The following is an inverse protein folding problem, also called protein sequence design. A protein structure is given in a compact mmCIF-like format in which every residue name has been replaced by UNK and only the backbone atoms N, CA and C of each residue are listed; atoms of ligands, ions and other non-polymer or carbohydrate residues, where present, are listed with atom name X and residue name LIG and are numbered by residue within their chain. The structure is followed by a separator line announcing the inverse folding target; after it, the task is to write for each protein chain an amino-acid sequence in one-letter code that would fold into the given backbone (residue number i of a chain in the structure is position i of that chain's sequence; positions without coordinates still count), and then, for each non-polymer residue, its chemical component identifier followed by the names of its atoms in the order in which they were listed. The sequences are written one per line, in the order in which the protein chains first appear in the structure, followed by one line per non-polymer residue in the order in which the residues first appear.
data_IF_144593610928
#
_entry.id   IF_144593610928
#
_cell.length_a   1.000
_cell.length_b   1.000
_cell.length_c   1.000
_cell.angle_alpha   90.00
_cell.angle_beta   90.00
_cell.angle_gamma   90.00
#
_symmetry.space_group_name_H-M   'P 1'
#
loop_
_entity.id
_entity.type
_entity.pdbx_description
1 polymer ?
#
# COMPACT_ATOMS: atom_id res chain seq x y z
N UNK A 1 -18.40 -10.38 0.14
CA UNK A 1 -17.70 -9.58 -0.25
C UNK A 1 -16.13 -10.48 -0.65
N UNK A 2 -15.79 -11.12 -0.80
CA UNK A 2 -14.34 -11.52 -1.33
C UNK A 2 -14.29 -11.95 -3.07
N UNK A 3 -15.74 -12.39 -3.09
CA UNK A 3 -16.05 -13.46 -4.57
C UNK A 3 -16.27 -12.02 -5.64
N UNK A 4 -16.65 -10.98 -5.50
CA UNK A 4 -16.91 -9.63 -6.34
C UNK A 4 -15.36 -9.42 -6.66
N UNK A 5 -14.28 -9.08 -6.04
CA UNK A 5 -13.17 -8.41 -5.99
C UNK A 5 -12.30 -9.13 -7.27
N UNK A 6 -12.76 -10.48 -7.23
CA UNK A 6 -11.88 -11.42 -8.29
C UNK A 6 -12.11 -10.94 -9.92
N UNK A 7 -13.17 -10.73 -10.27
CA UNK A 7 -13.74 -10.17 -11.44
C UNK A 7 -13.49 -8.89 -11.95
N UNK A 8 -13.51 -7.72 -11.13
CA UNK A 8 -13.26 -6.43 -11.24
C UNK A 8 -11.31 -6.42 -12.00
N UNK A 9 -10.36 -7.13 -10.83
CA UNK A 9 -9.17 -7.29 -10.93
C UNK A 9 -8.40 -7.76 -11.77
N UNK A 10 -8.87 -9.15 -12.26
CA UNK A 10 -8.14 -10.32 -13.32
C UNK A 10 -8.53 -10.58 -14.36
N UNK A 11 -9.47 -9.75 -14.68
CA UNK A 11 -10.74 -10.52 -15.90
C UNK A 11 -10.60 -8.95 -16.96
N UNK A 12 -10.65 -7.73 -16.51
CA UNK A 12 -11.05 -6.58 -17.29
C UNK A 12 -10.02 -6.77 -18.26
N UNK A 13 -10.43 -6.60 -19.80
CA UNK A 13 -10.14 -6.13 -20.67
C UNK A 13 -9.28 -4.53 -21.14
N UNK A 14 -8.11 -4.18 -20.89
CA UNK A 14 -7.64 -2.96 -20.94
C UNK A 14 -8.67 -2.08 -21.41
N UNK A 15 -9.40 -2.16 -22.71
CA UNK A 15 -9.79 -1.72 -23.83
C UNK A 15 -11.20 -0.98 -23.07
N UNK A 16 -12.00 -1.97 -22.29
CA UNK A 16 -12.77 -1.57 -21.68
C UNK A 16 -12.67 0.07 -20.54
N UNK A 17 -11.77 -0.45 -19.98
CA UNK A 17 -11.11 0.63 -19.02
C UNK A 17 -10.56 1.67 -19.65
N UNK A 18 -10.60 2.00 -20.83
CA UNK A 18 -10.19 2.71 -21.56
C UNK A 18 -11.67 3.73 -21.96
N UNK A 19 -12.07 2.87 -22.38
CA UNK A 19 -13.36 3.72 -23.02
C UNK A 19 -14.32 4.29 -21.89
N UNK A 20 -14.49 3.64 -20.63
CA UNK A 20 -15.30 4.13 -19.56
C UNK A 20 -14.46 5.37 -18.20
N UNK A 21 -13.19 5.00 -18.49
CA UNK A 21 -12.70 5.78 -17.99
C UNK A 21 -12.00 7.18 -18.33
N UNK A 22 -11.91 7.12 -19.55
CA UNK A 22 -10.99 8.40 -20.67
C UNK A 22 -9.69 8.48 -19.89
N UNK A 23 -8.86 7.62 -19.42
CA UNK A 23 -7.28 7.66 -19.52
C UNK A 23 -6.92 8.24 -20.25
N UNK A 24 -5.74 8.69 -19.67
CA UNK A 24 -3.93 9.29 -19.84
C UNK A 24 -3.71 7.90 -20.90
N UNK A 25 -2.35 7.94 -21.37
CA UNK A 25 -1.79 6.98 -21.62
C UNK A 25 -1.18 6.23 -20.46
N UNK A 26 -0.48 7.49 -19.49
CA UNK A 26 0.10 7.43 -18.65
C UNK A 26 -0.59 6.10 -17.34
N UNK A 27 -1.69 7.02 -17.06
CA UNK A 27 -2.49 5.87 -16.37
C UNK A 27 -3.00 4.63 -17.16
N UNK A 28 -3.05 4.54 -18.17
CA UNK A 28 -3.28 2.96 -19.19
C UNK A 28 -2.29 1.92 -18.68
N UNK A 29 -1.07 3.06 -19.07
CA UNK A 29 0.62 2.17 -18.54
C UNK A 29 0.46 1.63 -16.80
N UNK A 30 0.00 2.40 -16.16
CA UNK A 30 0.30 2.19 -14.69
C UNK A 30 -0.87 1.16 -14.29
N UNK A 31 -2.29 1.05 -14.81
CA UNK A 31 -3.45 0.39 -14.72
C UNK A 31 -2.90 -1.17 -15.21
N UNK A 32 -2.33 -1.33 -16.60
CA UNK A 32 -1.77 -2.49 -17.24
C UNK A 32 -0.57 -3.02 -16.41
N UNK A 33 -0.09 -2.38 -15.64
CA UNK A 33 0.83 -3.02 -14.80
C UNK A 33 0.61 -2.96 -13.63
N UNK A 34 -0.11 -2.52 -12.53
CA UNK A 34 -0.57 -2.46 -11.32
C UNK A 34 -1.47 -4.04 -11.44
N UNK A 35 -2.68 -4.26 -12.63
CA UNK A 35 -3.17 -5.33 -12.76
C UNK A 35 -2.17 -6.81 -13.19
N UNK A 36 -1.31 -6.45 -13.93
CA UNK A 36 -0.20 -7.88 -14.19
C UNK A 36 0.57 -8.19 -12.47
N UNK A 37 0.73 -6.75 -11.82
CA UNK A 37 1.37 -7.46 -10.56
C UNK A 37 0.54 -8.16 -9.73
N UNK A 38 -0.94 -7.75 -9.77
CA UNK A 38 -2.00 -8.04 -8.53
C UNK A 38 -2.47 -9.37 -9.16
N UNK A 39 -2.42 -9.62 -10.63
CA UNK A 39 -2.41 -11.31 -11.57
C UNK A 39 -1.66 -12.41 -10.92
N UNK A 40 -0.56 -11.59 -11.29
CA UNK A 40 0.60 -12.77 -11.04
C UNK A 40 0.81 -12.86 -9.63
N UNK A 41 0.37 -12.01 -8.47
CA UNK A 41 0.52 -12.15 -7.01
C UNK A 41 -1.19 -13.46 -6.94
N UNK A 42 -2.17 -13.24 -7.05
CA UNK A 42 -3.03 -14.02 -6.69
C UNK A 42 -2.99 -15.51 -7.81
N UNK A 43 -2.11 -15.72 -8.67
CA UNK A 43 -1.97 -17.03 -9.42
C UNK A 43 -0.39 -18.10 -8.27
N UNK A 44 0.53 -16.87 -7.95
CA UNK A 44 1.24 -17.40 -7.55
C UNK A 44 2.24 -17.44 -5.96
N UNK A 45 1.59 -16.16 -5.19
CA UNK A 45 1.83 -15.04 -4.22
C UNK A 45 3.18 -14.09 -4.73
N UNK A 46 3.34 -14.60 -5.64
CA UNK A 46 4.81 -13.38 -5.91
C UNK A 46 4.30 -12.44 -7.42
N UNK A 47 4.45 -11.24 -6.92
CA UNK A 47 3.40 -9.98 -7.39
C UNK A 47 4.96 -10.08 -8.90
N UNK A 48 5.70 -10.23 -9.31
CA UNK A 48 6.78 -10.15 -9.53
C UNK A 48 6.68 -11.40 -11.07
N UNK A 49 7.25 -10.05 -12.40
CA UNK A 49 6.87 -11.40 -13.40
C UNK A 49 8.06 -10.66 -14.35
N UNK A 50 8.53 -11.19 -15.92
CA UNK A 50 9.52 -10.66 -16.53
C UNK A 50 8.68 -9.10 -17.49
N UNK A 51 9.26 -8.40 -17.54
CA UNK A 51 8.98 -6.84 -17.42
C UNK A 51 8.50 -6.03 -16.87
N UNK A 52 8.45 -6.12 -15.09
CA UNK A 52 7.52 -5.85 -14.08
C UNK A 52 9.00 -5.26 -13.86
N UNK A 53 9.46 -3.93 -13.18
CA UNK A 53 10.14 -3.34 -12.03
C UNK A 53 9.99 -4.60 -11.05
N UNK A 54 11.13 -4.54 -9.92
CA UNK A 54 11.25 -5.59 -9.06
C UNK A 54 10.20 -5.14 -7.98
N UNK A 55 9.31 -5.71 -7.41
CA UNK A 55 8.34 -5.37 -6.15
C UNK A 55 9.21 -6.45 -4.80
N UNK A 56 10.13 -5.43 -4.44
CA UNK A 56 10.81 -5.98 -2.91
C UNK A 56 9.71 -6.90 -2.14
N UNK A 57 10.12 -8.09 -1.91
CA UNK A 57 9.98 -8.16 -0.61
C UNK A 57 10.03 -7.37 0.85
N UNK A 58 8.47 -7.49 1.49
CA UNK A 58 8.84 -6.21 2.56
C UNK A 58 9.64 -6.89 3.78
N UNK A 59 10.71 -7.16 4.10
CA UNK A 59 11.58 -7.31 5.38
C UNK A 59 12.01 -6.65 6.08
N UNK A 60 13.23 -7.10 6.63
CA UNK A 60 13.50 -6.06 8.29
C UNK A 60 14.22 -4.41 7.03
N UNK A 61 14.18 -4.44 5.98
CA UNK A 61 14.99 -3.26 5.43
C UNK A 61 13.48 -2.17 5.00
N UNK A 62 12.35 -2.78 5.15
CA UNK A 62 11.00 -2.02 5.01
C UNK A 62 11.12 -1.73 3.80
N UNK A 63 11.62 -2.39 2.76
CA UNK A 63 11.50 -1.58 1.35
C UNK A 63 10.21 -1.82 0.79
N UNK A 64 9.24 -0.88 0.04
CA UNK A 64 7.85 -1.14 -0.64
C UNK A 64 8.50 -0.54 -1.93
N UNK A 65 7.98 -0.61 -2.79
CA UNK A 65 7.48 -0.47 -4.24
C UNK A 65 6.18 0.65 -4.32
N UNK A 66 6.44 2.15 -5.01
CA UNK A 66 5.64 3.15 -5.46
C UNK A 66 4.91 2.64 -6.47
N UNK A 67 3.81 2.57 -6.53
CA UNK A 67 2.78 2.24 -7.55
C UNK A 67 2.68 3.49 -8.09
N UNK A 68 3.57 3.95 -9.17
CA UNK A 68 3.14 5.39 -10.06
C UNK A 68 3.77 4.82 -10.93
N UNK A 69 3.42 5.80 -12.56
CA UNK A 69 3.60 5.42 -14.04
C UNK A 69 5.08 5.88 -13.70
N UNK A 70 5.93 6.03 -12.66
CA UNK A 70 7.00 5.69 -12.54
C UNK A 70 7.61 4.85 -11.68
N UNK A 71 7.64 4.10 -11.46
CA UNK A 71 7.54 3.11 -9.90
C UNK A 71 8.88 3.24 -9.03
N UNK A 72 9.28 3.41 -7.73
CA UNK A 72 10.43 3.56 -7.42
C UNK A 72 10.59 2.92 -5.90
N UNK A 73 11.78 2.14 -5.55
CA UNK A 73 11.51 1.49 -4.33
C UNK A 73 11.49 2.40 -3.43
N UNK A 74 11.26 2.10 -2.74
CA UNK A 74 11.22 3.52 -1.57
C UNK A 74 11.53 2.18 0.40
N UNK A 75 11.61 3.04 1.09
CA UNK A 75 12.33 1.94 2.78
C UNK A 75 10.99 3.08 3.64
N UNK A 76 10.61 2.38 4.31
CA UNK A 76 10.23 3.03 5.65
C UNK A 76 9.16 3.75 5.70
N UNK A 77 7.76 3.18 5.15
CA UNK A 77 7.06 3.93 4.78
C UNK A 77 6.62 4.76 5.87
N UNK A 78 6.24 5.81 5.74
CA UNK A 78 5.16 6.90 6.86
C UNK A 78 6.09 6.44 8.59
N UNK A 79 7.41 6.43 8.11
CA UNK A 79 8.18 5.97 9.34
C UNK A 79 7.49 6.61 10.90
N UNK A 80 8.03 8.02 10.26
CA UNK A 80 7.51 8.89 11.47
C UNK A 80 6.03 9.17 12.28
N UNK A 81 5.60 8.91 11.04
CA UNK A 81 3.79 8.89 11.51
C UNK A 81 3.36 7.80 12.12
N UNK A 82 3.48 6.71 11.88
CA UNK A 82 4.20 5.20 12.82
C UNK A 82 4.63 4.87 14.16
N UNK A 83 5.91 6.05 13.95
CA UNK A 83 6.35 5.77 15.16
C UNK A 83 5.33 7.16 16.29
N UNK A 84 5.05 7.88 15.47
CA UNK A 84 4.08 8.87 16.06
C UNK A 84 2.70 8.43 16.72
N UNK A 85 2.12 7.21 16.39
CA UNK A 85 0.57 6.52 16.66
C UNK A 85 1.04 5.43 17.29
N UNK A 86 2.05 4.76 17.16
CA UNK A 86 2.50 3.61 18.07
C UNK A 86 3.51 3.30 19.39
N UNK A 87 3.61 4.62 19.35
CA UNK A 87 5.09 4.73 20.36
C UNK A 87 4.25 6.59 21.39
N UNK A 88 4.67 7.60 20.30
CA UNK A 88 4.46 9.17 21.01
C UNK A 88 3.28 8.76 21.97
N UNK A 89 1.99 8.82 21.03
CA UNK A 89 0.83 9.40 21.23
C UNK A 89 0.43 8.57 22.72
N UNK A 90 0.23 7.04 22.78
CA UNK A 90 -0.08 6.25 23.49
C UNK A 90 0.77 6.48 25.30
N UNK A 91 2.08 6.87 24.83
CA UNK A 91 2.90 7.24 26.38
C UNK A 91 2.45 8.75 26.47
N UNK A 92 2.62 9.80 25.44
CA UNK A 92 1.75 10.87 26.17
C UNK A 92 0.17 10.59 26.75
N UNK A 93 -0.31 9.88 26.26
CA UNK A 93 -2.00 9.35 26.92
C UNK A 93 -1.82 9.06 28.27
N UNK A 94 -0.48 8.00 28.73
CA UNK A 94 0.00 7.56 29.45
C UNK A 94 0.24 8.28 31.05
N UNK A 95 1.01 9.30 29.96
CA UNK A 95 1.95 10.51 31.16
C UNK A 95 0.42 11.65 31.59
N UNK A 96 -0.26 11.94 30.73
CA UNK A 96 -1.32 12.43 31.38
C UNK A 96 -2.44 11.94 32.31
N UNK A 97 -2.70 11.00 32.40
CA UNK A 97 -3.60 10.28 33.03
C UNK A 97 -3.02 9.91 34.28
N UNK A 98 -1.83 9.48 34.04
CA UNK A 98 -1.33 9.42 35.91
C UNK A 98 -0.27 10.98 36.32
N UNK A 99 -0.73 12.18 35.75
CA UNK A 99 -0.77 13.28 36.30
C UNK A 99 -2.23 13.67 36.71
N UNK A 100 -3.06 13.12 36.34
CA UNK A 100 -4.60 13.42 36.86
C UNK A 100 -4.69 12.79 38.06
N UNK A 101 -4.05 11.43 38.19
CA UNK A 101 -4.40 10.55 39.19
C UNK A 101 -3.69 11.03 40.68
N UNK A 102 -2.36 11.77 40.06
CA UNK A 102 -1.54 12.45 41.51
C UNK A 102 -2.06 13.72 41.73
N UNK A 103 -2.64 14.65 41.32
CA UNK A 103 -3.87 15.88 42.01
C UNK A 103 -5.02 15.93 42.44
N UNK A 104 -5.94 14.24 42.30
CA UNK A 104 -6.86 13.84 42.98
C UNK A 104 -6.49 13.17 44.46
N UNK A 105 -5.20 13.10 44.69
CA UNK A 105 -4.75 11.96 45.87
C UNK A 105 -4.11 13.74 47.03
N UNK A 106 -4.24 14.73 46.83
CA UNK A 106 -4.15 16.10 47.23
C UNK A 106 -5.15 16.74 48.04
#
# INVERSE_FOLDING_TARGET
MLAGLKHLICGSHPEILRSVFHLTEKEELLNKRVMKYWANFARHGNPNSEGLPSWPVMGRDEQYLQLDTQPAVGRALKARRLQFWTKTLPQKIQELKGSQDKHAEL
#
